data_IF_176430641040
#
_entry.id   IF_176430641040
#
_cell.length_a   1.000
_cell.length_b   1.000
_cell.length_c   1.000
_cell.angle_alpha   90.00
_cell.angle_beta   90.00
_cell.angle_gamma   90.00
#
_symmetry.space_group_name_H-M   'P 1'
#
loop_
_entity.id
_entity.type
_entity.pdbx_description
1 polymer ?
#
# COMPACT_ATOMS: atom_id res chain seq x y z
N UNK A 1 -0.21 -3.23 -14.38
CA UNK A 1 -1.70 -3.43 -13.67
C UNK A 1 -2.00 -5.15 -14.62
N UNK A 2 -2.02 -5.76 -15.61
CA UNK A 2 -2.25 -6.96 -15.44
C UNK A 2 -1.82 -7.64 -14.93
N UNK A 3 -0.81 -7.87 -14.13
CA UNK A 3 -0.03 -9.00 -13.41
C UNK A 3 -0.53 -9.21 -11.99
N UNK A 4 -1.33 -8.41 -11.39
CA UNK A 4 -2.31 -8.05 -10.04
C UNK A 4 -4.03 -8.69 -9.99
N UNK A 5 -3.76 -10.07 -10.36
CA UNK A 5 -4.89 -11.27 -10.46
C UNK A 5 -6.30 -10.79 -9.30
N UNK A 6 -5.53 -9.57 -8.56
CA UNK A 6 -6.64 -9.48 -7.74
C UNK A 6 -8.27 -9.04 -7.97
N UNK A 7 -9.23 -9.91 -6.57
CA UNK A 7 -10.38 -9.82 -6.69
C UNK A 7 -10.73 -8.27 -6.55
N UNK A 8 -12.07 -7.88 -7.07
CA UNK A 8 -12.66 -7.01 -6.95
C UNK A 8 -13.14 -5.91 -5.58
N UNK A 9 -12.90 -5.32 -5.72
CA UNK A 9 -13.71 -4.31 -4.52
C UNK A 9 -15.04 -3.80 -4.25
N UNK A 10 -15.37 -2.94 -3.43
CA UNK A 10 -16.75 -2.63 -2.71
C UNK A 10 -17.72 -2.38 -3.70
N UNK A 11 -17.09 -1.80 -4.96
CA UNK A 11 -18.06 -1.93 -6.48
C UNK A 11 -18.29 -3.32 -7.32
N UNK A 12 -17.60 -4.59 -6.66
CA UNK A 12 -17.40 -5.35 -7.85
C UNK A 12 -17.09 -5.34 -9.27
N UNK A 13 -16.36 -4.21 -9.34
CA UNK A 13 -15.82 -4.55 -10.87
C UNK A 13 -14.25 -5.03 -10.79
N UNK A 14 -14.14 -5.70 -11.81
CA UNK A 14 -13.39 -6.75 -12.18
C UNK A 14 -12.31 -5.83 -12.94
N UNK A 15 -10.59 -6.88 -12.60
CA UNK A 15 -9.85 -6.12 -13.69
C UNK A 15 -9.96 -6.15 -15.30
N UNK A 16 -11.22 -7.09 -15.30
CA UNK A 16 -11.20 -7.61 -16.63
C UNK A 16 -12.48 -6.23 -17.19
N UNK A 17 -13.21 -6.27 -17.02
CA UNK A 17 -14.47 -5.32 -16.86
C UNK A 17 -14.10 -3.82 -16.83
N UNK A 18 -12.79 -3.84 -15.75
CA UNK A 18 -12.51 -2.23 -15.74
C UNK A 18 -11.54 -1.83 -17.19
N UNK A 19 -11.24 -2.87 -17.65
CA UNK A 19 -10.05 -3.13 -19.00
C UNK A 19 -11.08 -3.08 -20.57
N UNK A 20 -12.08 -3.68 -20.13
CA UNK A 20 -13.05 -3.45 -21.36
C UNK A 20 -13.59 -2.03 -21.79
N UNK A 21 -13.49 -1.21 -20.52
CA UNK A 21 -13.71 0.56 -21.14
C UNK A 21 -12.92 1.01 -20.68
N UNK A 22 -11.36 1.08 -20.90
CA UNK A 22 -9.75 0.85 -19.80
C UNK A 22 -9.72 3.18 -20.35
N UNK A 23 -9.93 3.13 -21.78
CA UNK A 23 -9.87 4.29 -21.86
C UNK A 23 -10.75 5.69 -21.32
N UNK A 24 -11.73 5.02 -21.50
CA UNK A 24 -12.96 5.67 -20.86
C UNK A 24 -12.80 5.87 -19.07
N UNK A 25 -12.36 4.71 -18.43
CA UNK A 25 -12.20 4.64 -17.20
C UNK A 25 -10.87 5.58 -16.47
N UNK A 26 -9.99 5.48 -17.17
CA UNK A 26 -8.67 6.24 -17.12
C UNK A 26 -8.72 7.93 -17.56
N UNK A 27 -9.81 8.52 -18.49
CA UNK A 27 -10.04 10.12 -18.63
C UNK A 27 -11.00 10.10 -17.54
N UNK A 28 -11.69 9.17 -17.22
CA UNK A 28 -12.69 9.67 -15.70
C UNK A 28 -11.73 10.34 -14.63
N UNK A 29 -10.93 8.83 -14.38
CA UNK A 29 -10.35 9.50 -13.37
C UNK A 29 -9.45 10.10 -13.24
N UNK A 30 -8.67 10.62 -14.38
CA UNK A 30 -7.74 11.89 -14.67
C UNK A 30 -8.65 12.91 -14.75
N UNK A 31 -9.87 13.50 -15.02
CA UNK A 31 -10.62 14.69 -15.18
C UNK A 31 -10.88 14.42 -13.59
N UNK A 32 -11.69 13.65 -12.84
CA UNK A 32 -11.87 13.26 -11.59
C UNK A 32 -10.26 14.22 -10.45
N UNK A 33 -9.42 13.60 -10.49
CA UNK A 33 -8.24 14.09 -10.15
C UNK A 33 -7.80 15.26 -10.58
N UNK A 34 -7.63 15.83 -11.79
CA UNK A 34 -7.60 17.41 -12.61
C UNK A 34 -8.54 18.19 -11.28
N UNK A 35 -9.90 18.39 -11.59
CA UNK A 35 -10.83 18.76 -10.86
C UNK A 35 -10.90 18.70 -9.28
N UNK A 36 -10.21 17.78 -8.65
CA UNK A 36 -10.18 17.39 -7.28
C UNK A 36 -11.12 16.73 -6.68
N UNK A 37 -12.61 16.18 -7.66
CA UNK A 37 -13.44 15.51 -7.59
C UNK A 37 -13.49 14.37 -6.88
N UNK A 38 -11.99 13.30 -7.28
CA UNK A 38 -11.73 12.29 -6.68
C UNK A 38 -12.05 11.63 -5.33
N UNK A 39 -12.85 10.95 -5.08
CA UNK A 39 -12.65 10.27 -3.38
C UNK A 39 -12.58 8.77 -4.01
N UNK A 40 -11.65 8.44 -2.53
CA UNK A 40 -10.99 7.09 -2.47
C UNK A 40 -12.18 6.31 -2.08
N UNK A 41 -12.36 4.98 -2.26
CA UNK A 41 -14.10 4.30 -2.38
C UNK A 41 -12.95 3.50 -0.85
N UNK A 42 -14.26 3.04 0.23
CA UNK A 42 -13.93 2.00 1.14
C UNK A 42 -13.11 0.78 0.58
N UNK A 43 -12.24 0.25 1.38
CA UNK A 43 -11.83 -0.92 0.71
C UNK A 43 -12.52 -2.12 1.38
N UNK A 44 -12.80 -3.01 0.96
CA UNK A 44 -13.44 -4.41 0.98
C UNK A 44 -12.77 -5.26 1.64
N UNK A 45 -13.07 -5.45 2.84
CA UNK A 45 -12.90 -6.28 3.80
C UNK A 45 -13.01 -7.78 3.99
N UNK A 46 -11.52 -8.25 3.98
CA UNK A 46 -11.58 -10.01 3.42
C UNK A 46 -10.99 -10.89 4.74
N UNK A 47 -11.31 -11.69 5.10
CA UNK A 47 -10.80 -12.81 6.25
C UNK A 47 -10.14 -13.63 5.56
N UNK A 48 -9.25 -14.07 5.52
CA UNK A 48 -8.33 -15.33 5.10
C UNK A 48 -8.14 -15.65 5.94
N UNK A 49 -7.93 -16.91 6.53
CA UNK A 49 -7.18 -17.80 7.59
C UNK A 49 -5.87 -17.66 7.76
N UNK A 50 -5.00 -17.85 8.40
CA UNK A 50 -3.56 -18.43 8.82
C UNK A 50 -3.56 -19.65 9.09
N UNK A 51 -2.25 -20.35 8.40
CA UNK A 51 -1.96 -21.15 9.08
C UNK A 51 -1.42 -21.59 10.39
N UNK A 52 -1.40 -20.67 11.42
CA UNK A 52 -1.03 -20.82 12.60
C UNK A 52 -2.01 -20.62 13.63
N UNK A 53 -3.65 -20.27 13.19
CA UNK A 53 -4.77 -20.22 13.81
C UNK A 53 -4.78 -19.04 13.73
N UNK A 54 -6.18 -18.50 13.55
CA UNK A 54 -6.96 -16.99 13.24
C UNK A 54 -6.95 -16.31 11.84
N UNK A 55 -7.43 -15.46 11.67
CA UNK A 55 -7.62 -14.54 10.50
C UNK A 55 -6.50 -13.47 10.43
N UNK A 56 -5.94 -13.06 8.71
CA UNK A 56 -5.67 -12.11 8.55
C UNK A 56 -6.70 -11.37 7.35
N UNK A 57 -6.90 -10.03 7.92
CA UNK A 57 -8.09 -9.00 7.31
C UNK A 57 -6.97 -8.23 6.57
N UNK A 58 -7.72 -8.61 5.08
CA UNK A 58 -7.23 -7.96 3.96
C UNK A 58 -8.03 -6.83 3.55
N UNK A 59 -7.38 -5.60 3.39
CA UNK A 59 -8.22 -4.61 2.51
C UNK A 59 -8.45 -4.82 1.28
N UNK A 60 -8.88 -5.48 0.19
CA UNK A 60 -9.29 -4.93 -1.27
C UNK A 60 -9.63 -3.41 -1.67
N UNK A 61 -8.78 -2.86 -1.97
CA UNK A 61 -9.61 -1.35 -2.61
C UNK A 61 -10.02 -1.41 -4.27
N UNK A 62 -10.85 -1.09 -4.87
CA UNK A 62 -11.55 -1.29 -5.61
C UNK A 62 -10.14 -0.93 -7.17
N UNK A 63 -10.66 -1.34 -8.35
CA UNK A 63 -9.51 -1.05 -9.48
C UNK A 63 -9.00 0.17 -9.64
N UNK A 64 -10.31 1.01 -9.58
CA UNK A 64 -10.02 2.80 -9.79
C UNK A 64 -9.16 3.21 -9.06
N UNK A 65 -9.13 2.66 -7.73
CA UNK A 65 -8.25 2.95 -6.44
C UNK A 65 -7.09 2.75 -6.61
N UNK A 66 -6.68 1.19 -6.87
CA UNK A 66 -5.69 0.60 -6.97
C UNK A 66 -4.87 1.47 -8.31
N UNK A 67 -5.77 2.11 -9.41
CA UNK A 67 -4.87 2.98 -10.73
C UNK A 67 -4.44 4.38 -9.93
N UNK A 68 -5.42 4.76 -9.11
CA UNK A 68 -4.84 5.77 -8.39
C UNK A 68 -3.43 5.69 -7.62
N UNK A 69 -3.20 4.90 -6.72
CA UNK A 69 -2.55 4.40 -5.85
C UNK A 69 -1.40 3.89 -6.15
N UNK A 70 -1.01 3.17 -7.24
CA UNK A 70 -0.22 2.82 -8.09
C UNK A 70 0.59 3.89 -8.92
N UNK A 71 -0.34 4.90 -9.42
CA UNK A 71 0.04 6.16 -10.15
C UNK A 71 1.30 6.63 -8.99
N UNK A 72 0.71 7.19 -8.01
CA UNK A 72 0.94 7.89 -6.76
C UNK A 72 2.69 6.91 -5.94
N UNK A 73 2.23 5.90 -6.05
CA UNK A 73 3.27 5.32 -5.73
C UNK A 73 4.40 5.29 -6.58
N UNK A 74 4.18 5.20 -7.84
CA UNK A 74 5.57 4.95 -9.32
C UNK A 74 5.83 6.71 -9.34
N UNK A 75 4.83 7.69 -8.73
CA UNK A 75 5.49 8.96 -8.29
C UNK A 75 6.14 8.89 -7.40
N UNK A 76 6.21 8.85 -5.94
CA UNK A 76 7.31 8.73 -5.31
C UNK A 76 7.98 7.73 -4.95
N UNK A 77 8.04 6.58 -5.41
CA UNK A 77 9.06 5.56 -5.14
C UNK A 77 10.51 6.17 -5.38
N UNK A 78 10.84 7.02 -6.57
CA UNK A 78 12.33 7.27 -6.66
C UNK A 78 12.76 8.63 -5.80
N UNK A 79 11.67 9.62 -5.04
CA UNK A 79 11.73 10.37 -4.14
C UNK A 79 12.27 9.67 -2.72
N UNK A 80 11.79 8.73 -2.52
CA UNK A 80 12.10 8.28 -1.45
C UNK A 80 12.85 6.73 -1.11
N UNK A 81 13.25 6.41 -2.42
CA UNK A 81 14.54 5.17 -2.79
C UNK A 81 15.68 5.83 -2.33
N UNK A 82 15.53 6.89 -2.87
CA UNK A 82 17.23 7.47 -2.27
C UNK A 82 17.69 7.63 -0.52
N UNK A 83 16.46 7.51 -0.42
CA UNK A 83 17.11 7.97 1.42
C UNK A 83 16.53 6.30 2.28
N UNK A 84 16.02 5.40 1.82
CA UNK A 84 15.80 4.09 2.17
C UNK A 84 17.13 3.76 2.72
N UNK A 85 17.29 3.39 3.83
CA UNK A 85 18.62 2.86 4.64
C UNK A 85 18.91 1.24 3.58
N UNK A 86 20.24 1.45 3.94
CA UNK A 86 20.87 -0.30 2.85
C UNK A 86 20.23 -1.03 3.19
N UNK A 87 20.13 -1.08 4.47
CA UNK A 87 19.77 -2.79 5.34
C UNK A 87 18.04 -2.83 5.30
N UNK A 88 17.53 -2.03 4.35
CA UNK A 88 16.12 -2.05 4.64
C UNK A 88 15.71 -2.59 2.80
N UNK A 89 14.98 -4.13 2.86
CA UNK A 89 14.40 -4.61 2.00
C UNK A 89 13.01 -5.18 1.48
N UNK A 90 12.23 -4.79 2.49
CA UNK A 90 10.96 -5.06 2.36
C UNK A 90 10.14 -3.98 1.11
N UNK A 91 9.17 -4.90 0.25
CA UNK A 91 8.83 -3.56 -0.54
C UNK A 91 9.37 -2.77 -1.76
N UNK A 92 10.91 -2.82 -1.62
CA UNK A 92 11.54 -1.95 -2.44
C UNK A 92 11.58 -2.40 -4.28
N UNK A 93 11.56 -1.53 -5.20
CA UNK A 93 12.26 -2.16 -6.10
C UNK A 93 13.95 -2.82 -6.21
N UNK A 94 13.92 -3.44 -6.77
CA UNK A 94 14.94 -4.51 -7.05
C UNK A 94 16.05 -5.09 -5.89
N UNK A 95 14.98 -5.32 -4.76
CA UNK A 95 15.49 -5.62 -3.67
C UNK A 95 14.44 -7.03 -3.18
N UNK A 96 15.00 -7.84 -2.39
CA UNK A 96 14.14 -9.32 -2.04
C UNK A 96 14.70 -9.37 -0.28
N UNK A 97 14.03 -10.66 -0.09
CA UNK A 97 14.13 -11.38 1.03
C UNK A 97 15.57 -11.95 0.73
N UNK A 98 15.72 -12.72 -0.06
CA UNK A 98 17.09 -13.13 -0.48
C UNK A 98 18.21 -11.99 0.24
N UNK A 99 17.82 -11.00 -0.65
CA UNK A 99 19.21 -10.16 -0.28
C UNK A 99 19.48 -9.73 1.25
N UNK A 100 18.20 -9.58 2.17
CA UNK A 100 18.51 -9.53 3.76
C UNK A 100 19.30 -10.61 4.41
N UNK A 101 18.88 -12.15 3.64
CA UNK A 101 19.72 -13.08 4.20
C UNK A 101 20.71 -12.96 3.73
N UNK A 102 21.57 -12.76 2.57
CA UNK A 102 22.73 -12.58 2.17
C UNK A 102 23.79 -11.94 2.91
N UNK A 103 23.05 -10.40 3.38
CA UNK A 103 23.76 -9.59 4.14
C UNK A 103 23.90 -9.89 5.90
N UNK A 104 22.42 -10.45 6.04
CA UNK A 104 22.50 -11.09 7.55
C UNK A 104 23.51 -12.35 7.94
N UNK A 105 23.95 -12.88 6.91
CA UNK A 105 24.30 -14.23 6.88
C UNK A 105 26.36 -13.39 6.40
N UNK A 106 26.86 -12.41 5.86
CA UNK A 106 27.72 -11.79 5.73
C UNK A 106 28.20 -10.99 7.18
N UNK A 107 27.07 -10.81 7.60
CA UNK A 107 27.45 -9.87 9.32
C UNK A 107 27.90 -11.12 10.00
N UNK A 108 26.98 -11.83 10.11
CA UNK A 108 27.24 -12.98 11.16
C UNK A 108 28.49 -13.44 11.13
N UNK A 109 29.57 -13.63 9.92
CA UNK A 109 30.55 -14.66 9.44
C UNK A 109 32.08 -13.53 9.74
N UNK A 110 31.37 -12.10 8.74
CA UNK A 110 32.53 -11.15 9.19
C UNK A 110 32.79 -10.56 10.64
N UNK A 111 31.93 -10.51 11.38
CA UNK A 111 31.87 -9.94 12.41
C UNK A 111 31.51 -10.82 14.06
N UNK A 112 31.69 -12.19 13.46
CA UNK A 112 31.34 -13.20 14.45
C UNK A 112 30.24 -13.13 15.50
N UNK A 113 29.50 -12.35 15.08
CA UNK A 113 27.80 -11.81 15.17
C UNK A 113 27.23 -13.80 15.91
N UNK A 114 27.22 -13.59 17.56
CA UNK A 114 26.49 -14.77 17.85
C UNK A 114 25.31 -15.19 18.28
N UNK A 115 24.59 -13.79 18.37
CA UNK A 115 23.39 -13.32 18.76
C UNK A 115 22.48 -12.43 17.75
N UNK A 116 21.42 -12.99 17.89
CA UNK A 116 20.53 -12.00 17.24
C UNK A 116 19.35 -11.61 18.43
N UNK A 117 19.11 -10.29 17.71
CA UNK A 117 17.65 -9.12 18.33
C UNK A 117 16.35 -9.63 17.78
N UNK A 118 15.46 -10.82 17.41
CA UNK A 118 14.12 -10.59 16.72
C UNK A 118 13.15 -9.61 17.17
N UNK A 119 12.33 -8.82 16.08
CA UNK A 119 11.60 -7.93 16.82
C UNK A 119 10.82 -7.98 15.61
N UNK A 120 9.66 -7.69 16.23
CA UNK A 120 8.33 -7.60 15.09
C UNK A 120 7.18 -6.70 15.86
N UNK A 121 6.75 -6.17 15.05
CA UNK A 121 5.18 -4.75 15.15
C UNK A 121 4.21 -5.90 15.21
N UNK A 122 3.38 -6.04 16.16
CA UNK A 122 2.24 -6.63 15.99
C UNK A 122 1.09 -5.30 15.26
N UNK A 123 0.28 -6.15 14.44
CA UNK A 123 -0.80 -5.08 13.75
C UNK A 123 -0.44 -4.22 13.39
N UNK A 124 0.86 -4.21 12.90
CA UNK A 124 1.70 -2.32 12.59
C UNK A 124 0.96 -1.90 11.61
N UNK A 125 0.12 -2.37 10.47
CA UNK A 125 -1.01 -1.58 9.94
C UNK A 125 -2.10 -1.03 10.68
N UNK A 126 -2.77 -1.80 11.30
CA UNK A 126 -4.07 -1.12 12.01
C UNK A 126 -3.60 -0.75 12.75
N UNK A 127 -2.25 0.11 13.48
CA UNK A 127 -2.04 0.91 14.45
C UNK A 127 -1.07 1.71 14.31
N UNK A 128 -1.10 2.24 12.62
CA UNK A 128 -0.23 3.39 12.42
C UNK A 128 -0.87 4.34 12.32
N UNK A 129 -0.45 5.23 13.35
CA UNK A 129 -1.22 6.62 13.39
C UNK A 129 -0.86 7.53 11.49
N UNK A 130 -1.73 7.74 11.18
CA UNK A 130 -2.45 8.58 9.97
C UNK A 130 -1.37 9.45 9.99
N UNK A 131 -1.96 10.49 11.02
CA UNK A 131 -1.03 12.17 11.20
C UNK A 131 0.36 12.00 10.70
N UNK A 132 1.19 10.80 11.75
CA UNK A 132 2.55 10.76 11.42
C UNK A 132 2.89 10.52 10.24
N UNK A 133 2.33 9.63 9.56
CA UNK A 133 2.14 9.05 7.94
C UNK A 133 2.65 10.20 7.65
N UNK A 134 1.69 11.17 7.32
CA UNK A 134 1.38 12.02 6.66
C UNK A 134 2.32 13.38 6.79
N UNK A 135 3.13 13.73 8.03
CA UNK A 135 4.02 14.92 8.97
C UNK A 135 5.10 13.68 8.06
N UNK A 136 5.61 12.15 7.92
CA UNK A 136 6.62 12.20 7.82
C UNK A 136 6.87 12.02 6.02
N UNK A 137 5.75 12.24 5.16
CA UNK A 137 5.38 12.35 3.39
C UNK A 137 5.74 13.68 3.04
N UNK A 138 5.22 14.43 3.96
CA UNK A 138 5.24 15.87 3.68
C UNK A 138 6.83 16.43 4.07
N UNK A 139 7.73 15.86 4.97
CA UNK A 139 8.79 16.32 4.81
C UNK A 139 9.86 16.01 3.51
N UNK A 140 9.07 15.49 2.48
CA UNK A 140 9.52 15.42 1.26
C UNK A 140 8.95 15.68 0.00
N UNK A 141 7.42 15.87 0.00
CA UNK A 141 6.36 16.28 -0.95
C UNK A 141 6.31 17.43 -0.77
N UNK A 142 5.95 18.15 -1.14
CA UNK A 142 5.03 19.35 -1.02
C UNK A 142 3.70 19.91 -1.80
N UNK A 143 3.50 19.06 -2.06
CA UNK A 143 2.26 18.59 -3.77
C UNK A 143 1.07 18.62 -2.52
N UNK A 144 -0.40 19.41 -2.35
CA UNK A 144 -0.52 19.55 -1.41
C UNK A 144 -1.91 18.36 -2.03
N UNK A 145 -1.96 18.07 -3.77
CA UNK A 145 -2.91 17.07 -4.03
C UNK A 145 -2.70 15.78 -3.74
N UNK A 146 -1.15 15.84 -3.91
CA UNK A 146 -0.70 14.25 -3.41
C UNK A 146 -0.66 13.88 -2.11
N UNK A 147 -0.35 14.59 -1.26
CA UNK A 147 -0.56 14.74 0.28
C UNK A 147 -1.91 14.14 0.36
N UNK A 148 -3.33 14.91 -0.08
CA UNK A 148 -4.86 14.83 0.36
C UNK A 148 -5.11 13.54 -0.90
N UNK A 149 -4.25 13.13 -1.44
CA UNK A 149 -4.95 11.74 -2.21
C UNK A 149 -4.15 10.46 -0.61
N UNK A 150 -3.18 10.93 -0.56
CA UNK A 150 -2.72 10.05 0.72
C UNK A 150 -3.86 9.92 1.71
N UNK A 151 -3.93 10.94 2.26
CA UNK A 151 -4.79 11.12 3.29
C UNK A 151 -5.86 10.22 2.69
N UNK A 152 -6.74 10.50 1.95
CA UNK A 152 -7.82 9.93 1.52
C UNK A 152 -7.60 8.55 1.26
N UNK A 153 -6.63 7.94 1.12
CA UNK A 153 -6.27 6.75 0.70
C UNK A 153 -5.96 6.08 2.62
N UNK A 154 -5.86 6.63 3.14
CA UNK A 154 -5.99 6.05 4.78
C UNK A 154 -7.25 6.37 5.49
N UNK A 155 -7.78 7.37 5.33
CA UNK A 155 -8.89 7.61 5.74
C UNK A 155 -10.68 6.75 5.13
N UNK A 156 -10.38 6.22 3.81
CA UNK A 156 -11.23 6.30 3.26
C UNK A 156 -11.83 4.88 4.02
N UNK A 157 -11.63 4.11 4.74
CA UNK A 157 -12.45 3.24 6.05
C UNK A 157 -12.32 1.89 4.99
N UNK A 158 -13.29 0.82 6.05
CA UNK A 158 -12.98 -0.65 5.56
C UNK A 158 -14.59 -0.90 5.23
N UNK A 159 -15.07 -1.26 4.48
CA UNK A 159 -16.58 -2.02 4.54
C UNK A 159 -16.62 -3.50 4.92
N UNK A 160 -17.54 -3.83 6.28
CA UNK A 160 -17.40 -5.20 6.69
C UNK A 160 -18.39 -5.71 7.03
N UNK A 161 -19.53 -6.55 5.98
CA UNK A 161 -20.65 -6.70 5.83
C UNK A 161 -21.68 -5.64 5.59
N UNK A 162 -21.42 -4.94 4.40
CA UNK A 162 -21.98 -3.54 3.98
C UNK A 162 -22.31 -2.61 5.24
N UNK A 163 -21.25 -2.29 6.36
CA UNK A 163 -20.93 -1.57 7.11
C UNK A 163 -19.73 -0.65 6.85
N UNK A 164 -19.96 0.70 7.01
CA UNK A 164 -18.38 1.45 6.93
C UNK A 164 -18.05 0.99 8.27
N UNK A 165 -16.67 1.08 8.12
CA UNK A 165 -15.40 1.12 9.59
C UNK A 165 -14.69 2.20 9.55
N UNK A 166 -14.07 3.13 10.48
CA UNK A 166 -13.03 3.66 9.96
C UNK A 166 -11.88 2.66 9.90
N UNK A 167 -10.96 3.32 9.35
CA UNK A 167 -9.58 2.35 9.40
C UNK A 167 -8.47 2.52 10.36
N UNK A 168 -9.38 3.10 11.66
CA UNK A 168 -8.48 3.19 13.13
C UNK A 168 -9.88 3.39 14.32
#
# INVERSE_FOLDING_TARGET
MRRAGGAAGIDGQTLAQFGERLDDNLLQLLNELKTKQYRALPVKRVEIPKADGGVRLLGIPSVRDRVVQQAVNELLTPIFEEQFHPSSFGYRPNRSCHDAISKATMFIRRYGLKHVVDMDLSKCFDRLDHELIIQQVKKRVTDSSVLELIRQFLQSGVMIDGKLASTI
#
